data_IF_938605258794
#
_entry.id   IF_938605258794
#
_cell.length_a   1.000
_cell.length_b   1.000
_cell.length_c   1.000
_cell.angle_alpha   90.00
_cell.angle_beta   90.00
_cell.angle_gamma   90.00
#
_symmetry.space_group_name_H-M   'P 1'
#
loop_
_entity.id
_entity.type
_entity.pdbx_description
1 polymer ?
#
# COMPACT_ATOMS: atom_id res chain seq x y z
N UNK A 1 -10.76 36.30 -5.53
CA UNK A 1 -9.54 35.33 -4.42
C UNK A 1 -10.67 34.32 -3.42
N UNK A 2 -10.59 33.03 -4.07
CA UNK A 2 -11.03 32.07 -3.34
C UNK A 2 -10.37 30.67 -3.89
N UNK A 3 -9.39 30.45 -2.96
CA UNK A 3 -8.05 29.12 -3.43
C UNK A 3 -9.63 28.07 -2.93
N UNK A 4 -9.30 26.68 -3.56
CA UNK A 4 -9.69 25.45 -3.29
C UNK A 4 -8.71 24.36 -3.57
N UNK A 5 -8.08 23.77 -2.33
CA UNK A 5 -7.34 22.58 -1.89
C UNK A 5 -8.38 21.72 -2.14
N UNK A 6 -7.52 21.07 -3.52
CA UNK A 6 -8.50 19.51 -3.85
C UNK A 6 -7.52 18.64 -3.10
N UNK A 7 -8.34 18.08 -2.00
CA UNK A 7 -7.45 16.69 -1.14
C UNK A 7 -7.45 16.02 -2.35
N UNK A 8 -6.06 16.19 -2.95
CA UNK A 8 -5.67 14.10 -3.68
C UNK A 8 -4.98 13.83 -2.46
N UNK A 9 -6.18 12.50 -2.89
CA UNK A 9 -6.56 11.01 -2.61
C UNK A 9 -5.16 10.26 -3.57
N UNK A 10 -4.12 10.25 -3.13
CA UNK A 10 -3.02 10.10 -3.84
C UNK A 10 -3.37 8.51 -4.21
N UNK A 11 -3.84 7.62 -4.73
CA UNK A 11 -4.38 6.60 -5.39
C UNK A 11 -2.50 5.86 -5.91
N UNK A 12 -1.44 5.27 -5.17
CA UNK A 12 -0.17 5.23 -5.90
C UNK A 12 -0.65 3.68 -6.13
N UNK A 13 -0.91 3.63 -7.16
CA UNK A 13 -0.70 2.44 -8.08
C UNK A 13 0.46 1.73 -8.27
N UNK A 14 0.63 0.37 -7.46
CA UNK A 14 2.01 -0.55 -7.40
C UNK A 14 1.71 -2.09 -8.14
N UNK A 15 2.50 -2.12 -8.74
CA UNK A 15 2.52 -3.47 -9.81
C UNK A 15 3.53 -4.23 -8.91
N UNK A 16 4.05 -4.69 -7.54
CA UNK A 16 4.48 -5.53 -6.87
C UNK A 16 3.97 -6.23 -5.74
N UNK A 17 4.08 -6.89 -5.38
CA UNK A 17 3.65 -8.44 -4.44
C UNK A 17 3.90 -7.58 -2.96
N UNK A 18 4.80 -7.11 -2.48
CA UNK A 18 4.77 -5.70 -1.71
C UNK A 18 5.23 -4.99 -1.91
N UNK A 19 4.87 -3.40 -1.29
CA UNK A 19 5.18 -2.34 -1.48
C UNK A 19 5.70 -1.78 -0.11
N UNK A 20 7.24 -1.28 -0.25
CA UNK A 20 8.09 -0.62 0.91
C UNK A 20 7.81 0.72 0.66
N UNK A 21 7.10 1.06 1.83
CA UNK A 21 6.54 2.64 2.20
C UNK A 21 7.94 3.06 3.26
N UNK A 22 8.30 4.04 3.00
CA UNK A 22 9.14 5.01 4.05
C UNK A 22 8.60 6.22 4.54
N UNK A 23 8.53 6.76 5.72
CA UNK A 23 7.75 8.01 6.27
C UNK A 23 8.80 9.19 6.25
N UNK A 24 8.49 10.26 5.85
CA UNK A 24 10.01 11.28 6.48
C UNK A 24 9.20 12.49 7.35
N UNK A 25 9.96 13.18 7.60
CA UNK A 25 9.89 14.64 8.32
C UNK A 25 10.63 15.08 8.84
N UNK A 26 10.56 16.69 8.36
CA UNK A 26 11.23 17.74 8.71
C UNK A 26 11.42 18.56 9.99
N UNK A 27 12.11 18.77 10.77
CA UNK A 27 12.49 19.55 12.30
C UNK A 27 13.36 18.83 12.59
N UNK A 28 14.53 19.10 13.82
CA UNK A 28 15.25 18.99 14.15
C UNK A 28 14.27 18.41 15.43
N UNK A 29 14.53 17.16 16.21
CA UNK A 29 14.16 16.51 17.43
C UNK A 29 12.58 16.41 17.47
N UNK A 30 12.07 16.12 15.90
CA UNK A 30 10.74 15.58 15.46
C UNK A 30 11.18 13.81 15.61
N UNK A 31 10.09 13.04 16.18
CA UNK A 31 10.22 11.72 16.18
C UNK A 31 8.77 11.24 15.25
N UNK A 32 8.48 10.23 14.07
CA UNK A 32 7.55 9.83 13.52
C UNK A 32 7.13 8.72 14.90
N UNK A 33 5.60 8.82 14.29
CA UNK A 33 4.62 7.72 14.83
C UNK A 33 3.72 7.34 14.15
N UNK A 34 3.28 5.85 13.58
CA UNK A 34 2.96 5.37 13.11
C UNK A 34 2.12 4.38 13.49
N UNK A 35 1.09 3.78 12.72
CA UNK A 35 0.03 2.03 12.69
C UNK A 35 0.04 1.52 11.60
N UNK A 36 -0.41 0.35 11.47
CA UNK A 36 -0.83 -0.12 10.11
C UNK A 36 -2.16 -0.96 10.77
N UNK A 37 -3.04 -0.92 9.91
CA UNK A 37 -4.61 -1.88 9.37
C UNK A 37 -4.89 -2.30 8.85
N UNK A 38 -3.89 -3.86 8.89
CA UNK A 38 -4.54 -4.57 7.59
C UNK A 38 -5.88 -4.48 7.80
N UNK A 39 -6.70 -5.33 6.81
CA UNK A 39 -7.86 -5.31 6.20
C UNK A 39 -8.83 -6.60 6.53
N UNK A 40 -7.92 -7.61 7.41
CA UNK A 40 -8.73 -8.99 7.50
C UNK A 40 -8.45 -8.82 9.35
N UNK A 41 -7.75 -7.97 9.60
CA UNK A 41 -7.07 -7.72 11.43
C UNK A 41 -7.54 -6.89 12.14
N UNK A 42 -7.59 -5.30 11.09
CA UNK A 42 -8.07 -4.26 11.76
C UNK A 42 -9.28 -4.22 11.14
N UNK A 43 -10.72 -3.22 11.94
CA UNK A 43 -11.83 -3.04 11.66
C UNK A 43 -11.51 -1.55 12.14
N UNK A 44 -11.19 -0.52 12.91
CA UNK A 44 -10.54 0.92 12.69
C UNK A 44 -9.27 0.98 13.34
N UNK A 45 -8.68 1.88 12.22
CA UNK A 45 -7.76 2.37 12.31
C UNK A 45 -7.41 3.11 13.76
N UNK A 46 -8.62 3.89 14.48
CA UNK A 46 -8.52 4.53 15.39
C UNK A 46 -8.79 3.93 16.59
N UNK A 47 -8.50 2.40 16.72
CA UNK A 47 -8.33 1.57 18.13
C UNK A 47 -7.09 0.84 18.11
N UNK A 48 -6.55 1.44 16.96
CA UNK A 48 -4.52 0.89 16.79
C UNK A 48 -3.54 1.91 17.47
N UNK A 49 -3.09 1.08 18.02
CA UNK A 49 -1.52 1.91 19.17
C UNK A 49 -0.93 2.19 17.92
N UNK A 50 0.10 3.62 18.59
CA UNK A 50 0.78 3.71 17.56
C UNK A 50 2.17 3.40 17.95
N UNK A 51 3.10 2.66 16.65
CA UNK A 51 4.27 2.50 17.37
C UNK A 51 5.56 3.69 16.77
N UNK A 52 6.64 3.10 17.22
CA UNK A 52 7.71 4.56 17.15
C UNK A 52 8.28 4.14 15.65
N UNK A 53 8.21 4.68 14.37
CA UNK A 53 8.64 4.68 13.14
C UNK A 53 10.54 4.32 13.31
N UNK A 54 10.83 3.53 13.00
CA UNK A 54 12.16 2.64 13.42
C UNK A 54 13.27 2.56 11.56
N UNK A 55 11.87 2.65 10.38
CA UNK A 55 12.45 2.73 8.93
C UNK A 55 11.72 2.36 8.31
N UNK A 56 11.68 1.90 6.83
CA UNK A 56 11.01 1.28 5.39
C UNK A 56 10.59 0.05 6.38
N UNK A 57 9.11 0.07 6.02
CA UNK A 57 8.58 -0.97 6.20
C UNK A 57 8.41 -1.82 4.70
N UNK A 58 7.46 -2.64 4.61
CA UNK A 58 6.89 -3.67 3.35
C UNK A 58 5.32 -3.95 3.98
N UNK A 59 4.52 -3.29 2.70
CA UNK A 59 2.78 -3.85 2.74
C UNK A 59 2.70 -4.64 2.14
N UNK A 60 2.15 -6.12 2.72
CA UNK A 60 1.82 -7.35 1.62
C UNK A 60 0.38 -7.68 1.52
N UNK A 61 -0.46 -6.72 1.46
CA UNK A 61 -1.83 -6.69 1.68
C UNK A 61 -2.11 -5.37 0.68
N UNK A 62 -3.38 -5.68 -0.11
CA UNK A 62 -3.93 -4.67 -0.48
C UNK A 62 -5.16 -4.03 0.44
N UNK A 63 -5.41 -3.22 0.50
CA UNK A 63 -6.48 -2.59 1.13
C UNK A 63 -5.68 -2.32 2.75
N UNK A 64 -4.49 -2.53 3.08
CA UNK A 64 -3.97 -1.68 4.05
C UNK A 64 -3.96 -0.09 4.76
N UNK A 65 -4.23 -0.08 5.92
CA UNK A 65 -4.81 1.49 6.16
C UNK A 65 -3.44 1.90 7.09
N UNK A 66 -2.60 3.11 6.64
CA UNK A 66 -1.68 3.62 7.15
C UNK A 66 -1.74 4.86 7.84
N UNK A 67 -1.41 5.32 8.99
CA UNK A 67 -1.98 6.38 9.62
C UNK A 67 -0.75 6.78 10.54
N UNK A 68 0.09 8.07 10.16
CA UNK A 68 0.82 8.39 10.67
C UNK A 68 0.89 9.72 11.25
N UNK A 69 1.54 10.24 12.51
CA UNK A 69 1.69 11.77 12.93
C UNK A 69 3.11 11.86 13.40
N UNK A 70 3.37 13.32 13.46
CA UNK A 70 5.00 13.71 13.88
C UNK A 70 4.76 14.13 15.56
N UNK A 71 5.56 13.97 16.22
CA UNK A 71 5.43 13.65 18.16
C UNK A 71 7.01 14.69 18.44
N UNK A 72 6.80 15.32 19.17
CA UNK A 72 8.30 15.86 20.00
C UNK A 72 8.13 16.26 21.15
N UNK A 73 8.49 16.13 22.50
CA UNK A 73 8.71 16.19 23.54
C UNK A 73 8.44 17.68 23.70
N UNK A 74 7.49 17.72 24.53
CA UNK A 74 6.50 18.93 24.81
C UNK A 74 5.72 20.02 24.20
N UNK A 75 5.66 19.16 22.93
CA UNK A 75 4.41 19.70 21.98
C UNK A 75 3.37 19.23 21.32
N UNK A 76 2.52 20.03 21.38
CA UNK A 76 1.52 19.15 20.66
C UNK A 76 1.73 18.59 19.65
N UNK A 77 0.87 16.72 19.61
CA UNK A 77 1.46 16.32 18.22
C UNK A 77 1.41 16.79 16.57
N UNK A 78 1.51 16.57 16.20
CA UNK A 78 1.31 16.97 15.10
C UNK A 78 -0.14 16.33 14.07
N UNK A 79 -0.31 17.14 13.05
CA UNK A 79 -1.48 16.33 12.23
C UNK A 79 -1.49 14.96 11.46
N UNK A 80 -2.62 13.81 12.10
CA UNK A 80 -2.67 12.40 11.65
C UNK A 80 -3.01 12.76 10.04
N UNK A 81 -1.68 12.20 9.52
CA UNK A 81 -1.97 11.48 8.00
C UNK A 81 -2.56 10.22 7.84
N UNK A 82 -3.83 9.97 7.13
CA UNK A 82 -4.53 8.40 6.91
C UNK A 82 -4.18 8.20 5.47
N UNK A 83 -3.59 7.14 4.74
CA UNK A 83 -3.39 6.72 3.91
C UNK A 83 -3.73 5.04 3.51
N UNK A 84 -4.74 4.67 2.27
CA UNK A 84 -4.97 3.49 1.99
C UNK A 84 -4.24 3.22 1.06
N UNK A 85 -3.32 1.95 0.86
CA UNK A 85 -2.50 1.41 -0.11
C UNK A 85 -3.42 0.28 -0.70
N UNK A 86 -3.24 0.12 -2.18
CA UNK A 86 -3.76 -0.98 -2.84
C UNK A 86 -3.08 -1.54 -3.55
N UNK A 87 -2.74 -2.08 -3.33
CA UNK A 87 -1.62 -3.48 -3.96
C UNK A 87 -2.18 -4.29 -4.89
N UNK A 88 -1.45 -4.28 -6.43
CA UNK A 88 -2.36 -5.05 -7.37
C UNK A 88 -1.18 -6.01 -7.84
N UNK A 89 -1.60 -7.53 -8.10
CA UNK A 89 -0.95 -8.59 -8.47
C UNK A 89 -0.89 -8.37 -10.60
N UNK A 90 -0.07 -8.81 -10.77
CA UNK A 90 0.24 -8.51 -12.30
C UNK A 90 -0.50 -9.53 -12.65
N UNK A 91 -1.24 -8.68 -14.08
CA UNK A 91 -2.04 -9.94 -14.36
C UNK A 91 -1.64 -11.13 -15.13
N UNK A 92 -2.20 -12.05 -15.06
CA UNK A 92 -2.04 -13.21 -15.75
C UNK A 92 -1.96 -12.87 -17.40
N UNK A 93 -1.22 -13.44 -17.98
CA UNK A 93 -1.08 -13.45 -19.60
C UNK A 93 -0.78 -14.89 -20.00
N UNK A 94 -1.82 -15.35 -21.47
CA UNK A 94 -1.90 -16.29 -21.70
C UNK A 94 -0.60 -16.44 -22.75
N UNK A 95 0.10 -17.22 -22.90
CA UNK A 95 1.38 -17.95 -23.78
C UNK A 95 1.08 -19.09 -24.53
N UNK A 96 0.94 -19.50 -25.80
CA UNK A 96 1.09 -18.12 -26.79
C UNK A 96 -0.59 -17.16 -26.88
N UNK A 97 -0.14 -15.82 -26.80
CA UNK A 97 -1.28 -14.88 -27.26
C UNK A 97 -2.59 -15.51 -27.99
N UNK A 98 -3.63 -15.19 -27.80
CA UNK A 98 -4.73 -15.77 -28.65
C UNK A 98 -4.78 -14.81 -29.89
N UNK A 99 -4.37 -15.63 -30.95
CA UNK A 99 -4.51 -15.04 -32.03
C UNK A 99 -6.07 -14.85 -32.61
N UNK A 100 -6.46 -13.54 -32.92
CA UNK A 100 -7.34 -13.06 -33.30
C UNK A 100 -7.68 -13.54 -35.18
N UNK A 101 -6.99 -14.56 -35.40
CA UNK A 101 -6.41 -15.06 -37.16
C UNK A 101 -6.48 -16.48 -36.88
N UNK A 102 -7.99 -17.12 -36.30
CA UNK A 102 -8.71 -18.59 -36.55
C UNK A 102 -7.88 -19.95 -36.20
N UNK A 103 -8.54 -20.92 -36.14
CA UNK A 103 -8.45 -22.16 -35.22
C UNK A 103 -7.17 -22.87 -36.34
N UNK A 104 -5.93 -23.05 -36.12
CA UNK A 104 -5.09 -23.28 -36.87
C UNK A 104 -4.67 -24.84 -36.32
N UNK A 105 -4.68 -25.26 -34.90
CA UNK A 105 -4.36 -26.51 -34.25
C UNK A 105 -4.98 -26.83 -33.07
N UNK A 106 -5.13 -27.98 -32.60
CA UNK A 106 -4.82 -27.59 -30.90
C UNK A 106 -4.12 -27.50 -29.84
N UNK A 107 -3.95 -27.02 -29.10
CA UNK A 107 -3.16 -26.37 -28.21
C UNK A 107 -3.02 -27.13 -27.10
N UNK A 108 -2.43 -27.44 -26.34
CA UNK A 108 -2.42 -28.30 -25.11
C UNK A 108 -1.80 -26.94 -23.85
N UNK A 109 -2.94 -26.46 -23.33
CA UNK A 109 -2.49 -25.55 -22.33
C UNK A 109 -2.38 -26.10 -20.64
N UNK A 110 -0.93 -26.17 -20.24
CA UNK A 110 -0.54 -26.50 -18.73
C UNK A 110 -0.57 -25.08 -17.43
N UNK A 111 -1.90 -25.33 -17.15
CA UNK A 111 -2.04 -24.01 -16.06
C UNK A 111 -1.31 -24.82 -14.72
N UNK A 112 0.05 -24.15 -14.26
CA UNK A 112 0.46 -23.92 -13.20
C UNK A 112 0.79 -23.16 -12.15
N UNK A 113 -0.10 -23.38 -11.27
CA UNK A 113 -0.08 -22.36 -9.87
C UNK A 113 1.51 -22.52 -9.21
N UNK A 114 1.98 -21.56 -8.97
CA UNK A 114 3.05 -21.42 -7.56
C UNK A 114 2.47 -20.42 -6.94
N UNK A 115 2.26 -21.22 -5.86
CA UNK A 115 1.92 -20.93 -4.34
C UNK A 115 2.85 -20.16 -3.96
N UNK A 116 2.67 -18.41 -3.38
CA UNK A 116 3.23 -17.74 -2.86
C UNK A 116 3.65 -18.24 -1.45
N UNK A 117 4.89 -18.66 -1.16
CA UNK A 117 5.45 -19.36 0.05
C UNK A 117 4.65 -18.37 1.04
N UNK A 118 3.90 -19.12 1.80
CA UNK A 118 3.43 -19.30 3.07
C UNK A 118 4.36 -18.71 4.75
#
# INVERSE_FOLDING_TARGET
VALAASGGVETVEISAPELTVSLTTEGVGTSIVYKVCDPLSCSNITAEAYGAYTGPFNLTRSGTIVAAKVTRAGLADGEEVVRTYTLQTRRPAFDPPLKETGYLAPLEASVSCVAGAT
#
